data_IF_011806885917
#
_entry.id   IF_011806885917
#
_cell.length_a   1.000
_cell.length_b   1.000
_cell.length_c   1.000
_cell.angle_alpha   90.00
_cell.angle_beta   90.00
_cell.angle_gamma   90.00
#
_symmetry.space_group_name_H-M   'P 1'
#
loop_
_entity.id
_entity.type
_entity.pdbx_description
1 polymer ?
#
# COMPACT_ATOMS: atom_id res chain seq x y z
N UNK A 1 -5.10 -7.05 -32.18
CA UNK A 1 -3.96 -6.07 -31.92
C UNK A 1 -4.62 -5.26 -30.86
N UNK A 2 -5.14 -4.48 -31.13
CA UNK A 2 -5.96 -3.39 -30.12
C UNK A 2 -6.96 -3.87 -28.86
N UNK A 3 -7.78 -4.80 -29.26
CA UNK A 3 -8.44 -5.53 -28.09
C UNK A 3 -7.57 -6.56 -27.14
N UNK A 4 -6.02 -6.58 -27.58
CA UNK A 4 -5.53 -6.89 -26.56
C UNK A 4 -4.81 -6.40 -25.51
N UNK A 5 -4.23 -5.24 -26.35
CA UNK A 5 -3.70 -3.86 -25.70
C UNK A 5 -4.85 -3.10 -24.87
N UNK A 6 -6.02 -3.06 -25.30
CA UNK A 6 -6.86 -2.52 -24.37
C UNK A 6 -7.32 -3.37 -23.08
N UNK A 7 -7.36 -4.27 -23.37
CA UNK A 7 -7.28 -5.73 -22.20
C UNK A 7 -6.07 -5.85 -21.51
N UNK A 8 -5.00 -5.54 -22.09
CA UNK A 8 -3.61 -5.74 -20.69
C UNK A 8 -3.70 -4.86 -20.02
N UNK A 9 -4.14 -3.49 -20.49
CA UNK A 9 -4.01 -1.66 -19.86
C UNK A 9 -4.84 -1.85 -19.09
N UNK A 10 -6.15 -2.39 -18.67
CA UNK A 10 -7.25 -2.42 -18.18
C UNK A 10 -6.78 -3.27 -17.04
N UNK A 11 -6.19 -4.79 -17.79
CA UNK A 11 -6.03 -5.46 -16.65
C UNK A 11 -4.93 -5.22 -15.48
N UNK A 12 -4.12 -3.77 -15.99
CA UNK A 12 -2.71 -3.42 -15.22
C UNK A 12 -3.53 -2.59 -14.39
N UNK A 13 -4.57 -1.75 -14.43
CA UNK A 13 -5.18 -0.49 -13.81
C UNK A 13 -5.88 -1.20 -12.74
N UNK A 14 -6.72 -2.35 -13.16
CA UNK A 14 -7.34 -2.87 -12.17
C UNK A 14 -6.52 -3.58 -11.41
N UNK A 15 -5.39 -4.74 -11.36
CA UNK A 15 -4.88 -5.46 -11.16
C UNK A 15 -3.62 -4.35 -9.89
N UNK A 16 -3.67 -3.18 -9.85
CA UNK A 16 -2.50 -1.60 -9.37
C UNK A 16 -3.81 -1.26 -8.44
N UNK A 17 -5.01 -1.35 -8.48
CA UNK A 17 -6.18 -0.93 -7.41
C UNK A 17 -6.57 -1.68 -6.74
N UNK A 18 -6.33 -2.96 -6.85
CA UNK A 18 -6.51 -4.19 -6.11
C UNK A 18 -5.37 -4.50 -4.88
N UNK A 19 -4.24 -4.31 -5.99
CA UNK A 19 -2.74 -4.28 -4.98
C UNK A 19 -3.00 -3.18 -3.80
N UNK A 20 -2.79 -2.11 -4.39
CA UNK A 20 -3.50 -0.74 -3.64
C UNK A 20 -4.73 -0.95 -2.53
N UNK A 21 -6.09 -1.36 -2.97
CA UNK A 21 -7.09 -1.61 -1.83
C UNK A 21 -6.94 -2.82 -0.72
N UNK A 22 -5.91 -3.71 -1.04
CA UNK A 22 -5.99 -4.99 -0.12
C UNK A 22 -4.65 -4.66 0.60
N UNK A 23 -3.57 -4.32 -0.32
CA UNK A 23 -2.00 -4.20 0.69
C UNK A 23 -1.60 -2.61 0.99
N UNK A 24 -1.74 -1.61 0.24
CA UNK A 24 -2.11 -0.38 0.98
C UNK A 24 -2.48 0.00 2.06
N UNK A 25 -3.63 0.05 2.21
CA UNK A 25 -4.10 -0.10 3.77
C UNK A 25 -3.33 -0.60 4.87
N UNK A 26 -2.84 -2.07 4.36
CA UNK A 26 -2.28 -3.06 5.66
C UNK A 26 -1.30 -2.46 5.44
N UNK A 27 -0.15 -1.96 4.48
CA UNK A 27 1.21 -1.32 4.83
C UNK A 27 1.44 -0.16 5.49
N UNK A 28 0.49 1.02 5.15
CA UNK A 28 0.12 2.04 5.67
C UNK A 28 -0.07 2.07 7.56
N UNK A 29 -1.41 0.96 7.80
CA UNK A 29 -1.06 1.16 9.08
C UNK A 29 -0.33 0.04 9.50
N UNK A 30 0.48 -0.55 9.09
CA UNK A 30 2.25 -1.04 9.50
C UNK A 30 2.84 -0.06 9.72
N UNK A 31 3.11 0.52 8.43
CA UNK A 31 3.88 2.18 8.55
C UNK A 31 3.69 3.15 9.51
N UNK A 32 2.55 3.40 9.81
CA UNK A 32 1.60 4.29 10.92
C UNK A 32 1.94 3.69 12.62
N UNK A 33 2.12 2.52 12.51
CA UNK A 33 2.17 1.48 13.74
C UNK A 33 3.81 1.58 14.59
N UNK A 34 4.65 1.07 13.46
CA UNK A 34 5.91 1.12 13.05
C UNK A 34 6.38 2.64 13.47
N UNK A 35 5.79 4.05 12.96
CA UNK A 35 6.42 5.18 13.31
C UNK A 35 6.18 5.89 15.01
N UNK A 36 4.50 5.23 15.66
CA UNK A 36 4.37 5.04 16.77
C UNK A 36 5.54 4.47 17.93
N UNK A 37 5.66 3.36 17.25
CA UNK A 37 6.87 2.50 18.36
C UNK A 37 7.71 3.55 18.36
N UNK A 38 8.73 4.18 17.13
CA UNK A 38 9.79 4.61 17.42
C UNK A 38 9.78 5.56 17.70
N UNK A 39 8.78 6.92 17.86
CA UNK A 39 8.55 7.98 18.54
C UNK A 39 8.33 7.50 19.96
N UNK A 40 7.09 6.58 20.54
CA UNK A 40 7.15 5.83 21.79
C UNK A 40 8.68 5.39 22.35
N UNK A 41 9.49 4.68 21.76
CA UNK A 41 11.22 4.27 22.20
C UNK A 41 11.87 5.71 22.07
N UNK A 42 11.45 6.60 21.32
CA UNK A 42 12.67 7.76 21.10
C UNK A 42 12.41 9.02 22.53
N UNK A 43 11.00 8.82 23.19
CA UNK A 43 10.87 9.69 24.39
C UNK A 43 11.84 8.60 25.19
N UNK A 44 12.77 8.99 26.57
CA UNK A 44 13.30 8.72 27.01
C UNK A 44 11.95 8.22 28.66
N UNK A 45 11.88 7.19 29.40
CA UNK A 45 11.12 6.97 30.11
C UNK A 45 11.16 7.98 31.31
N UNK A 46 10.47 8.61 31.77
CA UNK A 46 10.44 9.58 32.77
C UNK A 46 11.19 9.24 33.61
#
# INVERSE_FOLDING_TARGET
MMQFILGFTLGNVVGMYLAQNYEVPNISKKFEAFKKDVEAKKKPPE
#
